data_IF_614069618595
#
_entry.id   IF_614069618595
#
_cell.length_a   1.000
_cell.length_b   1.000
_cell.length_c   1.000
_cell.angle_alpha   90.00
_cell.angle_beta   90.00
_cell.angle_gamma   90.00
#
_symmetry.space_group_name_H-M   'P 1'
#
loop_
_entity.id
_entity.type
_entity.pdbx_description
1 polymer ?
#
# COMPACT_ATOMS: atom_id res chain seq x y z
N UNK A 1 2.74 18.16 14.34
CA UNK A 1 3.37 17.17 13.68
C UNK A 1 4.73 17.44 13.17
N UNK A 2 5.25 18.03 12.45
CA UNK A 2 6.57 18.35 11.57
C UNK A 2 7.59 18.36 13.12
N UNK A 3 7.20 19.53 13.49
CA UNK A 3 8.21 19.85 14.71
C UNK A 3 8.49 18.98 16.07
N UNK A 4 7.65 18.27 15.77
CA UNK A 4 7.81 17.16 17.31
C UNK A 4 8.27 15.52 16.15
N UNK A 5 8.45 15.65 15.31
CA UNK A 5 9.17 14.19 14.57
C UNK A 5 7.78 13.23 14.58
N UNK A 6 6.82 13.47 14.20
CA UNK A 6 5.34 12.70 14.31
C UNK A 6 4.94 12.92 12.43
N UNK A 7 5.07 11.74 12.09
CA UNK A 7 5.01 11.25 10.58
C UNK A 7 3.46 11.52 10.58
N UNK A 8 3.14 12.28 9.15
CA UNK A 8 1.86 12.50 8.13
C UNK A 8 1.86 11.34 7.81
N UNK A 9 0.65 10.40 8.08
CA UNK A 9 -0.03 9.56 6.92
C UNK A 9 -1.11 9.80 6.11
N UNK A 10 -1.36 9.58 4.93
CA UNK A 10 -2.16 9.90 4.23
C UNK A 10 -3.07 8.64 3.71
N UNK A 11 -2.99 7.52 4.45
CA UNK A 11 -3.48 6.62 3.63
C UNK A 11 -5.08 5.85 3.64
N UNK A 12 -5.27 6.69 4.53
CA UNK A 12 -7.32 6.55 4.08
C UNK A 12 -7.75 8.49 4.33
N UNK A 13 -6.98 8.69 3.78
CA UNK A 13 -7.15 10.01 3.23
C UNK A 13 -7.89 10.03 1.95
N UNK A 14 -9.65 10.95 1.43
CA UNK A 14 -9.77 11.78 0.67
C UNK A 14 -8.46 11.93 -0.44
N UNK A 15 -8.68 12.22 -1.90
CA UNK A 15 -8.23 12.88 -2.94
C UNK A 15 -7.60 14.81 -2.41
N UNK A 16 -8.77 15.24 -1.74
CA UNK A 16 -8.61 16.54 -1.42
C UNK A 16 -7.56 16.59 0.10
N UNK A 17 -7.98 15.76 0.76
CA UNK A 17 -7.24 15.91 2.21
C UNK A 17 -5.80 15.29 1.67
N UNK A 18 -5.48 14.51 1.05
CA UNK A 18 -4.32 13.99 0.74
C UNK A 18 -3.85 15.41 -0.34
N UNK A 19 -4.33 15.87 -0.99
CA UNK A 19 -3.44 17.51 -1.49
C UNK A 19 -3.47 18.08 -0.50
N UNK A 20 -3.94 18.39 0.23
CA UNK A 20 -4.03 19.41 1.28
C UNK A 20 -2.67 19.27 2.54
N UNK A 21 -3.27 17.89 3.15
CA UNK A 21 -1.86 17.13 3.66
C UNK A 21 -0.46 17.45 2.84
N UNK A 22 -0.40 16.88 2.13
CA UNK A 22 0.99 17.42 1.36
C UNK A 22 1.29 18.64 1.27
N UNK A 23 0.60 19.57 0.90
CA UNK A 23 0.53 20.95 0.65
C UNK A 23 1.43 21.24 1.94
N UNK A 24 0.53 21.09 3.17
CA UNK A 24 0.70 21.79 4.49
C UNK A 24 1.56 21.19 4.94
N UNK A 25 2.44 20.14 4.86
CA UNK A 25 3.95 19.47 5.86
C UNK A 25 4.81 20.05 5.33
N UNK A 26 5.84 20.29 6.04
CA UNK A 26 6.81 20.78 5.64
C UNK A 26 8.06 19.86 5.63
N UNK A 27 7.87 18.55 6.05
CA UNK A 27 8.30 17.19 5.75
C UNK A 27 8.02 16.45 4.82
N UNK A 28 8.82 15.36 4.64
CA UNK A 28 8.26 14.22 3.56
C UNK A 28 6.67 13.38 4.36
N UNK A 29 5.74 13.09 3.65
CA UNK A 29 4.38 12.59 4.13
C UNK A 29 4.72 11.03 3.82
N UNK A 30 3.93 10.30 4.39
CA UNK A 30 3.39 8.80 4.10
C UNK A 30 2.33 8.46 3.50
N UNK A 31 2.28 7.86 2.50
CA UNK A 31 1.49 6.73 2.39
C UNK A 31 1.16 5.64 2.45
N UNK A 32 1.02 5.19 3.98
CA UNK A 32 1.77 3.85 4.72
C UNK A 32 1.00 2.38 3.66
N UNK A 33 -0.12 2.58 3.09
CA UNK A 33 -0.62 1.42 2.59
C UNK A 33 -1.96 2.08 1.50
N UNK A 34 -1.63 1.67 0.53
CA UNK A 34 -2.61 1.88 -0.77
C UNK A 34 -2.53 1.57 -2.06
N UNK A 35 -3.38 1.43 -2.66
CA UNK A 35 -2.95 0.86 -4.09
C UNK A 35 -3.19 2.26 -5.25
N UNK A 36 -3.09 1.66 -6.62
CA UNK A 36 -3.04 2.79 -7.35
C UNK A 36 -4.09 2.99 -8.00
N UNK A 37 -5.06 4.31 -8.25
CA UNK A 37 -6.49 4.34 -8.88
C UNK A 37 -6.92 4.04 -10.57
N UNK A 38 -5.46 4.76 -10.94
CA UNK A 38 -5.32 3.98 -12.46
C UNK A 38 -5.07 2.29 -12.85
N UNK A 39 -4.55 2.09 -11.81
CA UNK A 39 -4.99 0.31 -12.06
C UNK A 39 -6.26 0.04 -11.96
N UNK A 40 -6.71 0.13 -11.07
CA UNK A 40 -7.96 -0.24 -10.41
C UNK A 40 -9.11 0.64 -9.71
N UNK A 41 -9.95 1.16 -9.89
CA UNK A 41 -10.48 2.61 -9.81
C UNK A 41 -11.38 2.27 -8.42
N UNK A 42 -10.59 2.45 -7.57
CA UNK A 42 -11.04 2.46 -5.79
C UNK A 42 -11.19 3.33 -5.15
N UNK A 43 -12.25 3.70 -4.16
CA UNK A 43 -11.76 4.74 -3.16
C UNK A 43 -10.25 5.10 -2.08
N UNK A 44 -9.93 3.84 -2.03
CA UNK A 44 -8.96 3.84 -1.45
C UNK A 44 -7.68 3.55 -1.51
N UNK A 45 -7.55 3.54 -3.29
CA UNK A 45 -6.74 4.24 -4.26
C UNK A 45 -6.28 5.09 -4.70
N UNK A 46 -4.91 5.68 -4.82
CA UNK A 46 -4.52 6.82 -4.88
C UNK A 46 -4.17 7.09 -6.85
N UNK A 47 -4.66 8.51 -6.97
CA UNK A 47 -4.67 8.49 -7.84
C UNK A 47 -2.97 9.49 -8.39
N UNK A 48 -2.70 9.56 -9.89
CA UNK A 48 -0.94 9.66 -10.04
C UNK A 48 -0.72 11.34 -9.53
N UNK A 49 -1.66 11.71 -9.81
CA UNK A 49 -1.50 13.65 -9.39
C UNK A 49 -1.11 12.94 -7.62
N UNK A 50 -1.87 12.55 -7.09
CA UNK A 50 -1.41 12.41 -5.42
C UNK A 50 0.23 11.95 -5.24
N UNK A 51 0.61 10.84 -6.25
CA UNK A 51 1.50 9.77 -6.19
C UNK A 51 2.42 11.10 -6.39
N UNK A 52 2.73 11.39 -7.75
CA UNK A 52 3.43 12.32 -8.16
C UNK A 52 3.89 13.53 -6.98
N UNK A 53 2.92 14.55 -6.59
CA UNK A 53 3.12 15.42 -5.72
C UNK A 53 3.37 14.52 -3.95
N UNK A 54 3.35 13.48 -3.62
CA UNK A 54 3.91 12.45 -2.79
C UNK A 54 5.18 12.77 -2.48
N UNK A 55 5.94 11.97 -4.16
CA UNK A 55 7.03 12.10 -4.88
C UNK A 55 8.00 12.80 -4.56
N UNK A 56 7.08 14.22 -5.20
CA UNK A 56 7.96 15.79 -5.36
C UNK A 56 8.67 16.34 -3.63
N UNK A 57 7.25 15.57 -2.99
CA UNK A 57 7.73 16.09 -1.25
C UNK A 57 8.94 14.74 -0.94
N UNK A 58 9.26 14.47 -1.44
CA UNK A 58 10.21 13.26 -1.04
C UNK A 58 9.66 12.13 -0.09
N UNK A 59 8.20 11.99 0.03
CA UNK A 59 7.45 10.75 0.65
C UNK A 59 7.65 9.35 -0.21
N UNK A 60 6.67 8.50 0.54
CA UNK A 60 6.69 6.97 0.04
C UNK A 60 5.48 6.40 0.43
N UNK A 61 4.98 6.10 -0.79
CA UNK A 61 3.75 4.80 -0.99
C UNK A 61 3.74 3.56 -0.47
N UNK A 62 3.36 2.77 0.36
CA UNK A 62 3.44 1.51 0.38
C UNK A 62 2.41 0.44 -0.01
N UNK A 63 2.70 0.03 -1.41
CA UNK A 63 1.75 -1.15 -2.07
C UNK A 63 0.76 -1.83 -0.72
N UNK A 64 -0.82 -1.83 -0.63
CA UNK A 64 -0.80 -2.56 0.58
C UNK A 64 -1.67 -4.31 -0.41
N UNK A 65 -1.88 -5.34 0.38
CA UNK A 65 -2.01 -6.72 -0.01
C UNK A 65 -3.65 -6.68 0.32
N UNK A 66 -4.57 -5.63 0.26
CA UNK A 66 -5.94 -5.86 0.22
C UNK A 66 -6.60 -6.11 -1.12
N UNK A 67 -7.97 -6.80 -0.54
CA UNK A 67 -8.85 -6.97 -1.51
C UNK A 67 -8.91 -5.42 -2.80
N UNK A 68 -8.89 -4.58 -2.39
CA UNK A 68 -8.98 -3.05 -3.14
C UNK A 68 -8.25 -3.61 -4.23
N UNK A 69 -6.86 -3.95 -4.62
CA UNK A 69 -6.50 -4.12 -5.81
C UNK A 69 -6.93 -4.73 -7.30
N UNK A 70 -8.14 -5.00 -7.21
CA UNK A 70 -9.40 -5.68 -7.78
C UNK A 70 -10.35 -5.47 -7.86
N UNK A 71 -11.11 -5.34 -9.04
CA UNK A 71 -12.62 -5.43 -8.78
C UNK A 71 -13.01 -6.97 -8.28
N UNK A 72 -14.44 -7.02 -7.70
CA UNK A 72 -15.28 -7.87 -7.27
C UNK A 72 -15.78 -8.41 -8.37
N UNK A 73 -16.08 -10.33 -8.27
CA UNK A 73 -15.63 -10.67 -6.87
C UNK A 73 -14.26 -11.43 -7.22
N UNK A 74 -13.46 -11.10 -8.17
CA UNK A 74 -11.80 -11.48 -8.09
C UNK A 74 -10.96 -10.67 -6.53
N UNK A 75 -10.62 -12.05 -6.36
CA UNK A 75 -9.57 -12.04 -5.29
C UNK A 75 -8.27 -11.74 -5.87
N UNK A 76 -7.62 -10.41 -5.07
CA UNK A 76 -6.34 -10.34 -6.05
C UNK A 76 -5.22 -11.35 -5.62
N UNK A 77 -4.23 -11.76 -6.67
CA UNK A 77 -3.01 -12.41 -6.47
C UNK A 77 -1.83 -11.53 -6.63
N UNK A 78 -0.91 -12.12 -6.32
CA UNK A 78 0.73 -11.54 -6.65
C UNK A 78 0.97 -10.57 -7.83
N UNK A 79 0.29 -10.97 -9.17
CA UNK A 79 0.80 -10.23 -10.27
C UNK A 79 -0.52 -9.12 -10.03
N UNK A 80 -1.73 -9.25 -9.50
CA UNK A 80 -2.38 -7.40 -9.55
C UNK A 80 -1.37 -6.68 -8.18
N UNK A 81 -1.15 -7.34 -7.07
CA UNK A 81 0.01 -6.34 -6.36
C UNK A 81 1.08 -5.87 -7.31
N UNK A 82 1.90 -6.72 -7.61
CA UNK A 82 3.23 -6.18 -8.79
C UNK A 82 2.71 -5.35 -9.51
N UNK A 83 1.00 -5.54 -10.37
CA UNK A 83 1.19 -4.44 -11.56
C UNK A 83 0.63 -3.19 -10.87
N UNK A 84 -0.17 -2.80 -9.54
CA UNK A 84 -0.08 -1.68 -8.73
C UNK A 84 1.68 -0.83 -8.16
N UNK A 85 2.30 -1.83 -7.67
CA UNK A 85 3.83 -2.00 -7.68
C UNK A 85 4.72 -1.11 -8.85
N UNK A 86 4.50 -2.13 -10.05
CA UNK A 86 4.73 -1.72 -11.26
C UNK A 86 4.85 -0.18 -11.63
N UNK A 87 3.20 0.07 -11.21
CA UNK A 87 2.25 1.50 -11.38
C UNK A 87 2.90 2.71 -10.97
N UNK A 88 3.15 2.38 -9.78
CA UNK A 88 3.84 3.45 -8.51
C UNK A 88 5.10 3.73 -9.27
N UNK A 89 5.56 2.82 -9.37
CA UNK A 89 7.30 3.16 -9.41
C UNK A 89 7.72 3.93 -10.52
N UNK A 90 6.45 3.71 -12.09
CA UNK A 90 6.19 4.55 -13.18
C UNK A 90 6.07 5.82 -12.73
N UNK A 91 5.40 5.74 -11.86
CA UNK A 91 4.68 7.61 -11.48
C UNK A 91 5.49 8.46 -10.99
N UNK A 92 6.10 7.25 -10.04
CA UNK A 92 7.50 8.30 -8.36
C UNK A 92 8.25 8.18 -8.67
N UNK A 93 8.99 7.13 -9.05
CA UNK A 93 10.41 6.64 -9.59
C UNK A 93 10.43 5.70 -7.87
N UNK A 94 11.59 4.68 -8.64
CA UNK A 94 11.65 3.90 -7.45
C UNK A 94 12.05 3.79 -6.13
N UNK A 95 12.67 5.14 -5.33
CA UNK A 95 12.73 5.87 -4.53
C UNK A 95 11.83 6.50 -3.19
N UNK A 96 10.74 5.91 -3.96
CA UNK A 96 9.38 6.39 -3.68
C UNK A 96 8.09 5.01 -2.97
N UNK A 97 8.57 4.03 -3.44
CA UNK A 97 7.83 2.92 -3.46
C UNK A 97 8.09 1.90 -2.58
N UNK A 98 7.28 1.47 -1.47
CA UNK A 98 7.30 0.91 -1.44
C UNK A 98 6.41 -0.19 -0.49
N UNK A 99 6.23 -1.20 0.36
CA UNK A 99 5.65 -2.24 0.88
C UNK A 99 4.62 -1.92 1.69
N UNK A 100 3.56 -2.05 2.26
CA UNK A 100 2.45 -1.66 3.25
C UNK A 100 1.59 -2.58 3.23
N UNK A 101 1.50 -3.45 3.40
CA UNK A 101 0.79 -4.71 3.51
C UNK A 101 -0.69 -4.81 4.12
N UNK A 102 -0.76 -3.73 4.92
CA UNK A 102 -1.84 -3.81 6.03
C UNK A 102 -2.98 -5.23 6.14
N UNK A 103 -2.22 -6.47 6.18
CA UNK A 103 -2.10 -7.39 6.66
C UNK A 103 -1.27 -8.47 7.64
N UNK A 104 -1.38 -9.61 8.16
CA UNK A 104 -0.89 -10.28 8.72
C UNK A 104 0.91 -10.71 8.11
N UNK A 105 2.08 -10.65 8.97
CA UNK A 105 3.16 -11.40 8.15
C UNK A 105 2.65 -13.13 8.32
N UNK A 106 2.29 -13.20 9.30
CA UNK A 106 1.63 -14.83 9.11
C UNK A 106 0.66 -15.40 8.23
N UNK A 107 0.56 -16.92 8.33
CA UNK A 107 0.07 -17.53 7.18
C UNK A 107 -1.14 -17.43 8.73
N UNK A 108 -2.57 -16.92 7.41
CA UNK A 108 -4.07 -17.12 8.09
C UNK A 108 -4.44 -18.52 7.46
N UNK A 109 -5.16 -19.09 8.45
CA UNK A 109 -5.15 -20.41 8.37
C UNK A 109 -6.44 -20.54 7.92
N UNK A 110 -7.14 -21.50 7.65
CA UNK A 110 -8.99 -21.56 6.70
C UNK A 110 -9.94 -21.59 8.14
N UNK A 111 -9.73 -21.46 9.64
CA UNK A 111 -10.50 -20.73 10.32
C UNK A 111 -10.60 -19.21 10.50
N UNK A 112 -9.00 -18.90 10.50
CA UNK A 112 -8.98 -17.51 10.37
C UNK A 112 -9.21 -17.04 9.09
N UNK A 113 -9.83 -17.50 7.90
CA UNK A 113 -10.09 -16.92 6.91
C UNK A 113 -11.72 -16.99 7.16
N UNK A 114 -12.11 -17.80 7.74
CA UNK A 114 -13.51 -17.99 7.43
C UNK A 114 -14.22 -17.05 8.75
N UNK A 115 -13.40 -16.69 9.48
CA UNK A 115 -13.94 -15.68 10.71
C UNK A 115 -13.23 -14.39 10.10
N UNK A 116 -12.62 -14.16 9.18
CA UNK A 116 -12.49 -12.80 8.27
C UNK A 116 -13.63 -12.66 7.82
N UNK A 117 -14.20 -13.75 7.08
CA UNK A 117 -15.16 -13.48 5.94
C UNK A 117 -16.28 -13.58 7.01
N UNK A 118 -16.76 -13.77 8.37
CA UNK A 118 -18.28 -13.79 9.15
C UNK A 118 -17.78 -11.89 9.43
N UNK A 119 -16.83 -11.36 9.62
CA UNK A 119 -16.63 -10.16 9.95
C UNK A 119 -16.67 -9.15 8.80
N UNK A 120 -16.52 -9.31 7.75
CA UNK A 120 -17.03 -9.43 6.47
C UNK A 120 -18.26 -8.77 6.42
N UNK A 121 -18.95 -10.19 6.41
CA UNK A 121 -20.48 -9.97 5.77
C UNK A 121 -21.18 -9.49 7.12
N UNK A 122 -20.84 -9.35 7.94
CA UNK A 122 -21.33 -8.85 9.44
C UNK A 122 -21.27 -7.17 8.99
N UNK A 123 -20.05 -6.69 8.75
CA UNK A 123 -20.01 -4.49 8.53
C UNK A 123 -20.52 -4.98 7.57
N UNK A 124 -20.71 -5.90 6.33
CA UNK A 124 -22.27 -5.43 5.03
C UNK A 124 -23.48 -5.56 5.03
N UNK A 125 -23.65 -6.37 6.18
CA UNK A 125 -25.51 -6.31 6.59
C UNK A 125 -25.21 -5.30 7.84
N UNK A 126 -24.42 -4.68 8.62
CA UNK A 126 -24.87 -3.08 9.38
C UNK A 126 -24.47 -1.93 8.65
N UNK A 127 -24.56 -1.99 6.95
CA UNK A 127 -24.12 -1.03 6.14
C UNK A 127 -22.88 -0.38 6.86
N UNK A 128 -22.10 -1.06 7.05
CA UNK A 128 -20.46 0.02 7.71
C UNK A 128 -19.42 -0.41 6.67
N UNK A 129 -19.38 -1.31 5.80
CA UNK A 129 -18.29 -1.84 4.98
C UNK A 129 -17.94 -0.77 4.01
N UNK A 130 -16.66 -0.79 3.66
CA UNK A 130 -16.56 0.03 3.36
C UNK A 130 -16.57 -0.75 1.15
N UNK A 131 -16.73 0.19 0.54
CA UNK A 131 -17.24 -0.64 -0.98
C UNK A 131 -16.14 -1.30 -1.26
N UNK A 132 -16.49 -2.28 -2.25
CA UNK A 132 -15.79 -3.68 -2.11
C UNK A 132 -14.98 -4.23 -0.94
N UNK A 133 -15.44 -3.95 0.27
CA UNK A 133 -15.01 -4.85 1.32
C UNK A 133 -15.99 -6.17 1.35
N UNK A 134 -15.79 -7.21 0.64
CA UNK A 134 -16.92 -7.90 0.43
C UNK A 134 -15.97 -9.44 0.50
N UNK A 135 -14.29 -9.41 0.42
CA UNK A 135 -13.69 -10.05 0.04
C UNK A 135 -12.63 -10.38 1.30
N UNK A 136 -12.10 -11.38 1.70
CA UNK A 136 -11.02 -11.56 3.03
C UNK A 136 -9.68 -10.55 2.36
N UNK A 137 -9.33 -10.00 3.53
CA UNK A 137 -8.00 -8.89 3.51
C UNK A 137 -6.89 -10.03 3.30
N UNK A 138 -6.20 -10.78 1.97
CA UNK A 138 -5.37 -11.36 2.16
C UNK A 138 -5.05 -11.82 0.56
N UNK A 139 -4.09 -12.05 0.31
CA UNK A 139 -3.17 -12.43 -1.24
C UNK A 139 -2.91 -13.61 -1.23
N UNK A 140 -3.66 -14.53 -1.69
CA UNK A 140 -3.90 -16.35 -1.59
C UNK A 140 -2.25 -16.21 -1.78
N UNK A 141 -1.73 -16.93 -3.29
CA UNK A 141 -0.31 -16.51 -3.49
C UNK A 141 0.37 -16.34 -2.71
N UNK A 142 0.18 -14.99 -1.81
CA UNK A 142 1.18 -14.60 -0.50
C UNK A 142 0.73 -15.08 0.83
N UNK A 143 -0.41 -15.96 0.76
CA UNK A 143 -0.48 -16.84 1.91
C UNK A 143 0.47 -17.04 2.70
N UNK A 144 1.54 -16.47 3.01
CA UNK A 144 2.65 -17.71 3.57
C UNK A 144 3.37 -16.73 4.42
N UNK A 145 4.92 -17.23 5.36
CA UNK A 145 5.45 -16.59 6.17
C UNK A 145 6.63 -15.76 5.20
N UNK A 146 6.52 -16.63 4.14
CA UNK A 146 7.39 -16.43 3.39
C UNK A 146 7.66 -15.00 2.18
N UNK A 147 6.20 -14.78 2.65
CA UNK A 147 5.74 -13.40 1.25
C UNK A 147 6.57 -12.62 0.82
N UNK A 148 7.53 -11.60 1.85
CA UNK A 148 8.37 -10.99 1.28
C UNK A 148 9.54 -11.81 0.07
N UNK A 149 10.08 -12.89 0.83
CA UNK A 149 10.57 -13.21 -0.35
C UNK A 149 10.42 -13.78 -1.47
N UNK A 150 8.84 -14.21 -1.62
CA UNK A 150 8.33 -14.81 -2.71
C UNK A 150 8.00 -13.01 -3.62
N UNK A 151 7.83 -12.04 -3.11
CA UNK A 151 7.41 -10.80 -3.70
C UNK A 151 8.91 -10.13 -4.01
N UNK A 152 10.17 -10.56 -3.65
CA UNK A 152 11.82 -10.25 -3.70
C UNK A 152 12.06 -10.98 -5.12
N UNK A 153 11.29 -12.25 -5.14
CA UNK A 153 11.81 -12.98 -6.31
C UNK A 153 11.36 -12.87 -7.55
N UNK A 154 9.60 -12.49 -7.34
CA UNK A 154 9.10 -11.26 -8.21
C UNK A 154 9.36 -10.11 -9.05
N UNK A 155 9.84 -9.32 -7.79
CA UNK A 155 10.54 -8.13 -8.55
C UNK A 155 11.98 -8.37 -9.66
N UNK A 156 12.62 -9.32 -8.69
CA UNK A 156 13.79 -9.85 -9.83
C UNK A 156 13.55 -10.57 -11.01
N UNK A 157 12.80 -10.89 -10.98
CA UNK A 157 12.22 -12.01 -12.28
C UNK A 157 11.57 -11.02 -12.99
N UNK A 158 11.10 -9.52 -12.84
CA UNK A 158 10.42 -8.32 -13.44
C UNK A 158 11.46 -7.73 -13.58
N UNK A 159 13.09 -7.85 -13.65
CA UNK A 159 13.90 -7.15 -13.84
C UNK A 159 14.23 -5.84 -12.78
N UNK A 160 13.86 -5.98 -12.08
CA UNK A 160 13.86 -4.69 -10.94
C UNK A 160 15.35 -5.00 -10.50
N UNK A 161 16.68 -4.14 -10.48
CA UNK A 161 17.85 -4.45 -9.41
C UNK A 161 18.25 -4.59 -8.42
N UNK A 162 19.05 -5.37 -8.03
CA UNK A 162 19.01 -5.57 -6.47
C UNK A 162 18.88 -4.16 -5.41
N UNK A 163 19.51 -3.12 -6.04
CA UNK A 163 19.26 -1.62 -5.41
C UNK A 163 17.81 -1.22 -5.25
N UNK A 164 17.34 -1.38 -6.07
CA UNK A 164 15.63 -0.87 -6.05
C UNK A 164 14.89 -1.88 -5.66
N UNK A 165 15.05 -3.07 -5.24
CA UNK A 165 14.63 -4.49 -4.52
C UNK A 165 15.05 -3.74 -3.06
N UNK A 166 15.94 -3.14 -2.73
CA UNK A 166 16.24 -3.00 -1.50
C UNK A 166 15.69 -1.79 -0.83
N UNK A 167 15.37 -0.97 -1.75
CA UNK A 167 14.90 -0.02 -1.46
C UNK A 167 12.97 -0.54 -1.22
N UNK A 168 12.41 -0.84 -2.07
CA UNK A 168 11.01 -1.14 -2.09
C UNK A 168 11.27 -2.20 -1.14
N UNK A 169 11.55 -2.81 -0.30
CA UNK A 169 11.19 -3.98 0.75
C UNK A 169 11.27 -2.85 1.69
N UNK A 170 11.92 -1.89 1.83
CA UNK A 170 12.04 -1.39 3.36
C UNK A 170 12.82 0.44 3.24
N UNK A 171 14.18 0.41 2.65
CA UNK A 171 14.87 1.46 2.49
C UNK A 171 14.55 2.74 2.10
N UNK A 172 13.03 2.57 1.39
CA UNK A 172 12.71 3.93 1.60
C UNK A 172 11.99 4.55 2.20
N UNK A 173 11.02 3.32 2.93
CA UNK A 173 10.22 3.89 4.54
C UNK A 173 11.42 3.96 5.38
N UNK A 174 12.59 3.40 5.75
CA UNK A 174 13.61 4.17 6.32
C UNK A 174 14.38 5.15 5.93
N UNK A 175 14.26 6.09 5.13
CA UNK A 175 14.80 7.14 4.64
C UNK A 175 13.81 8.01 4.88
N UNK A 176 12.73 8.14 4.65
CA UNK A 176 11.53 8.81 4.81
C UNK A 176 11.29 8.88 6.37
N UNK A 177 11.27 7.91 6.79
CA UNK A 177 11.26 7.77 8.72
C UNK A 177 12.20 8.68 9.03
N UNK A 178 13.88 8.58 8.55
CA UNK A 178 14.63 9.24 9.24
C UNK A 178 14.75 10.43 8.51
N UNK A 179 14.27 10.91 7.61
CA UNK A 179 14.24 12.67 7.23
C UNK A 179 12.91 13.37 8.42
N UNK A 180 11.84 12.83 8.84
CA UNK A 180 11.56 13.21 9.50
C UNK A 180 11.72 13.05 10.70
N UNK A 181 12.18 12.32 11.49
CA UNK A 181 12.73 12.14 12.97
C UNK A 181 14.08 13.09 12.99
N UNK A 182 14.96 13.81 12.22
CA UNK A 182 15.78 14.27 12.04
C UNK A 182 15.55 15.80 12.55
N UNK A 183 15.55 15.88 13.69
CA UNK A 183 15.06 17.50 14.29
C UNK A 183 16.79 18.10 13.79
#
# INVERSE_FOLDING_TARGET
MNEIGVALDLSHSNTKTTADGIAASKKPVLITHAGCRAVYMHPRNKEDRELKALAEKGGVIGIYMLPFLTEPPKQPMLKDFLQHLDHAVKVCGEDHVGIGTDVPFLHVSEEELAELKRRTDERKAAGIAAPGEDRPAYIPDLNTERKLELVTDALLKRGYKNAAVEKILGGNFRRVLADIWST
#
